data_IF_101640972557
#
_entry.id   IF_101640972557
#
_cell.length_a   1.000
_cell.length_b   1.000
_cell.length_c   1.000
_cell.angle_alpha   90.00
_cell.angle_beta   90.00
_cell.angle_gamma   90.00
#
_symmetry.space_group_name_H-M   'P 1'
#
loop_
_entity.id
_entity.type
_entity.pdbx_description
1 polymer ?
#
# COMPACT_ATOMS: atom_id res chain seq x y z
N UNK A 1 -50.77 -37.18 47.50
CA UNK A 1 -50.18 -38.30 46.01
C UNK A 1 -49.21 -37.63 45.49
N UNK A 2 -47.95 -37.98 45.63
CA UNK A 2 -47.70 -38.78 44.58
C UNK A 2 -48.00 -38.98 43.11
N UNK A 3 -47.05 -38.59 42.51
CA UNK A 3 -46.01 -38.88 41.33
C UNK A 3 -45.65 -38.12 40.35
N UNK A 4 -44.43 -37.83 39.55
CA UNK A 4 -43.61 -38.20 39.69
C UNK A 4 -42.63 -37.73 38.86
N UNK A 5 -40.69 -37.28 39.05
CA UNK A 5 -40.14 -37.11 38.25
C UNK A 5 -39.28 -37.26 37.20
N UNK A 6 -39.33 -37.28 36.11
CA UNK A 6 -38.35 -37.76 34.83
C UNK A 6 -37.36 -36.54 34.46
N UNK A 7 -36.00 -36.88 34.75
CA UNK A 7 -34.62 -36.56 34.63
C UNK A 7 -33.92 -38.42 34.73
N UNK A 8 -33.06 -38.54 34.13
CA UNK A 8 -32.41 -38.13 32.95
C UNK A 8 -31.73 -39.37 31.82
N UNK A 9 -30.90 -39.10 30.91
CA UNK A 9 -29.74 -39.95 30.49
C UNK A 9 -29.82 -41.09 29.25
N UNK A 10 -28.79 -40.58 28.45
CA UNK A 10 -28.28 -42.12 27.59
C UNK A 10 -29.32 -42.80 26.63
N UNK A 11 -28.43 -42.68 25.23
CA UNK A 11 -28.32 -43.95 24.73
C UNK A 11 -26.95 -43.60 23.97
N UNK A 12 -26.33 -44.36 23.92
CA UNK A 12 -24.70 -44.29 23.27
C UNK A 12 -24.86 -45.49 22.69
N UNK A 13 -24.56 -46.08 21.00
CA UNK A 13 -24.50 -47.08 20.38
C UNK A 13 -24.03 -46.38 18.92
N UNK A 14 -22.57 -46.27 18.38
CA UNK A 14 -21.62 -47.06 18.28
C UNK A 14 -22.55 -47.63 16.75
N UNK A 15 -21.79 -47.42 15.55
CA UNK A 15 -21.35 -48.40 14.71
C UNK A 15 -20.18 -47.70 13.36
N UNK A 16 -19.37 -49.35 13.72
CA UNK A 16 -18.17 -49.59 12.87
C UNK A 16 -18.10 -50.37 11.80
N UNK A 17 -17.64 -50.09 10.84
CA UNK A 17 -17.25 -50.76 9.87
C UNK A 17 -17.80 -51.09 8.24
N UNK A 18 -16.57 -51.17 7.13
CA UNK A 18 -17.41 -51.47 5.90
C UNK A 18 -16.46 -50.25 4.72
N UNK A 19 -15.80 -50.95 4.09
CA UNK A 19 -15.10 -51.79 3.32
C UNK A 19 -13.79 -51.27 2.60
N UNK A 20 -12.42 -52.14 3.36
CA UNK A 20 -11.30 -51.58 2.05
C UNK A 20 -11.64 -52.56 0.80
N UNK A 21 -11.74 -52.26 -0.25
CA UNK A 21 -11.12 -52.72 -1.62
C UNK A 21 -10.64 -51.81 -2.84
N UNK A 22 -9.23 -52.15 -2.70
CA UNK A 22 -8.47 -52.01 -4.03
C UNK A 22 -8.80 -51.53 -5.34
N UNK A 23 -8.24 -50.98 -5.59
CA UNK A 23 -7.64 -51.25 -7.48
C UNK A 23 -6.41 -50.12 -7.47
N UNK A 24 -5.75 -50.98 -7.44
CA UNK A 24 -4.41 -51.22 -8.40
C UNK A 24 -4.45 -50.64 -9.54
N UNK A 25 -4.14 -50.15 -10.35
CA UNK A 25 -3.76 -50.10 -11.86
C UNK A 25 -2.92 -49.33 -12.26
N UNK A 26 -1.59 -49.50 -12.82
CA UNK A 26 -1.24 -48.79 -14.16
C UNK A 26 -0.33 -47.84 -13.28
N UNK A 27 1.15 -48.15 -12.73
CA UNK A 27 1.94 -47.34 -13.39
C UNK A 27 2.18 -47.16 -14.87
N UNK A 28 1.85 -46.06 -15.61
CA UNK A 28 2.59 -45.20 -16.70
C UNK A 28 2.93 -44.13 -15.87
N UNK A 29 4.23 -43.95 -15.92
CA UNK A 29 4.83 -42.74 -15.42
C UNK A 29 4.82 -41.67 -16.97
N UNK A 30 3.79 -40.62 -16.62
CA UNK A 30 4.05 -39.33 -17.54
C UNK A 30 5.10 -38.61 -17.16
N UNK A 31 6.40 -39.02 -17.84
CA UNK A 31 7.30 -38.40 -17.74
C UNK A 31 6.91 -37.22 -18.44
N UNK A 32 6.51 -35.82 -17.74
CA UNK A 32 6.22 -34.69 -17.81
C UNK A 32 7.17 -34.54 -18.55
N UNK A 33 7.56 -34.60 -20.21
CA UNK A 33 8.68 -33.80 -20.96
C UNK A 33 8.30 -31.96 -20.97
N UNK A 34 8.98 -31.74 -19.75
CA UNK A 34 8.96 -30.18 -19.79
C UNK A 34 10.02 -29.82 -20.62
N UNK A 35 10.08 -29.01 -21.36
CA UNK A 35 11.49 -28.64 -22.60
C UNK A 35 11.99 -27.98 -21.28
N UNK A 36 13.45 -28.49 -21.32
CA UNK A 36 14.38 -28.00 -20.30
C UNK A 36 14.20 -26.35 -20.78
N UNK A 37 14.03 -25.61 -21.50
CA UNK A 37 14.06 -24.20 -22.31
C UNK A 37 12.44 -23.99 -22.08
N UNK A 38 13.00 -22.62 -20.51
CA UNK A 38 11.58 -21.98 -20.92
C UNK A 38 11.48 -21.36 -22.10
N UNK A 39 10.22 -21.12 -22.74
CA UNK A 39 10.56 -20.28 -24.00
C UNK A 39 10.70 -19.00 -23.57
N UNK A 40 11.79 -18.31 -24.65
CA UNK A 40 12.28 -17.25 -24.14
C UNK A 40 11.21 -16.05 -23.91
N UNK A 41 11.22 -15.16 -23.11
CA UNK A 41 9.95 -14.19 -22.85
C UNK A 41 10.47 -13.15 -23.97
N UNK A 42 9.07 -12.85 -25.29
CA UNK A 42 9.08 -12.23 -25.83
C UNK A 42 8.33 -11.11 -24.98
N UNK A 43 8.86 -9.85 -25.43
CA UNK A 43 8.65 -8.47 -24.91
C UNK A 43 8.47 -7.67 -26.10
N UNK A 44 7.55 -6.38 -26.08
CA UNK A 44 7.61 -5.48 -26.47
C UNK A 44 7.89 -4.03 -26.03
N UNK A 45 9.01 -3.41 -26.72
CA UNK A 45 9.98 -2.37 -26.58
C UNK A 45 8.86 -1.15 -26.10
N UNK A 46 9.05 -0.51 -25.21
CA UNK A 46 8.41 0.27 -24.48
C UNK A 46 7.13 0.26 -23.60
N UNK A 47 6.82 -1.39 -23.48
CA UNK A 47 5.94 -1.87 -22.64
C UNK A 47 6.32 -2.01 -21.26
N UNK A 48 6.12 -1.22 -20.01
CA UNK A 48 6.00 -1.28 -18.48
C UNK A 48 6.21 -2.95 -18.12
N UNK A 49 6.87 -3.55 -17.46
CA UNK A 49 6.99 -4.55 -17.04
C UNK A 49 6.64 -6.04 -17.65
N UNK A 50 6.81 -5.99 -19.24
CA UNK A 50 7.11 -6.84 -19.51
C UNK A 50 8.39 -8.01 -19.55
N UNK A 51 9.07 -7.88 -18.96
CA UNK A 51 9.98 -8.20 -18.76
C UNK A 51 10.17 -8.42 -16.81
N UNK A 52 11.18 -9.76 -15.99
CA UNK A 52 11.52 -9.76 -14.99
C UNK A 52 12.03 -9.00 -14.61
N UNK A 53 12.08 -8.92 -12.73
CA UNK A 53 12.89 -7.79 -12.33
C UNK A 53 14.33 -7.93 -12.31
N UNK A 54 15.17 -6.87 -12.90
CA UNK A 54 16.62 -6.93 -13.29
C UNK A 54 16.92 -7.14 -14.66
N UNK A 55 15.79 -7.54 -15.50
CA UNK A 55 15.74 -7.60 -16.96
C UNK A 55 15.28 -6.46 -17.43
N UNK A 56 15.77 -6.02 -19.22
CA UNK A 56 15.21 -5.25 -19.55
C UNK A 56 14.97 -5.21 -21.65
N UNK A 57 13.41 -5.24 -21.79
CA UNK A 57 13.07 -5.66 -23.16
C UNK A 57 13.88 -4.98 -24.40
N UNK A 58 14.86 -5.82 -24.93
CA UNK A 58 15.72 -5.16 -25.83
C UNK A 58 15.75 -6.53 -27.14
N UNK A 59 15.14 -5.96 -28.36
CA UNK A 59 14.94 -6.51 -29.68
C UNK A 59 14.08 -7.52 -29.54
N UNK A 60 12.89 -7.57 -28.68
CA UNK A 60 11.93 -8.37 -27.99
C UNK A 60 12.53 -9.29 -27.89
N UNK A 61 13.62 -9.38 -26.74
CA UNK A 61 14.04 -10.58 -25.93
C UNK A 61 14.21 -9.52 -24.10
N UNK A 62 14.04 -10.20 -23.25
CA UNK A 62 14.68 -10.10 -21.71
C UNK A 62 15.41 -10.34 -21.91
N UNK A 63 16.45 -9.29 -21.70
CA UNK A 63 18.01 -9.13 -21.12
C UNK A 63 18.34 -8.85 -19.86
N UNK A 64 19.46 -9.51 -19.35
CA UNK A 64 19.66 -9.06 -17.96
C UNK A 64 20.84 -7.75 -18.31
N UNK A 65 20.77 -7.10 -17.45
CA UNK A 65 21.13 -5.46 -17.47
C UNK A 65 21.06 -4.63 -17.00
N UNK A 66 21.78 -3.43 -16.54
CA UNK A 66 20.93 -2.29 -16.57
C UNK A 66 20.92 -1.31 -17.73
N UNK A 67 19.89 -0.38 -17.54
CA UNK A 67 19.39 0.10 -18.90
C UNK A 67 20.54 1.21 -19.43
N UNK A 68 21.54 1.47 -19.18
CA UNK A 68 22.21 2.04 -19.39
C UNK A 68 23.52 1.73 -20.42
N UNK A 69 23.50 0.06 -20.79
CA UNK A 69 24.37 -0.41 -21.40
C UNK A 69 23.97 -1.05 -22.64
N UNK A 70 23.19 -0.45 -23.54
CA UNK A 70 22.37 -0.56 -24.87
C UNK A 70 22.71 1.20 -25.81
N UNK A 71 23.28 1.85 -25.19
CA UNK A 71 23.54 2.89 -26.30
C UNK A 71 24.96 2.11 -27.27
N UNK A 72 24.60 1.81 -28.12
CA UNK A 72 26.19 0.99 -29.21
C UNK A 72 27.01 2.01 -29.22
N UNK A 73 27.98 2.02 -28.60
CA UNK A 73 29.56 2.52 -29.02
C UNK A 73 29.33 3.44 -30.06
N UNK A 74 29.77 4.70 -29.77
CA UNK A 74 29.15 5.67 -30.98
C UNK A 74 30.44 5.43 -31.99
N UNK A 75 30.11 5.16 -33.34
CA UNK A 75 30.92 4.70 -34.83
C UNK A 75 32.56 5.22 -34.32
N UNK A 76 33.58 4.53 -34.76
CA UNK A 76 34.60 5.24 -34.38
C UNK A 76 34.78 6.76 -35.12
N UNK A 77 35.54 8.13 -34.74
CA UNK A 77 35.65 8.99 -35.30
C UNK A 77 36.06 8.87 -36.78
N UNK A 78 35.69 9.21 -38.30
CA UNK A 78 36.12 8.78 -39.05
C UNK A 78 37.65 9.61 -39.21
N UNK A 79 38.06 8.79 -39.68
CA UNK A 79 39.72 8.99 -40.08
C UNK A 79 39.88 10.15 -41.18
N UNK A 80 40.90 11.47 -40.59
CA UNK A 80 40.71 13.14 -41.44
C UNK A 80 41.00 12.63 -43.03
N UNK A 81 39.63 13.69 -42.92
CA UNK A 81 39.89 14.11 -44.10
C UNK A 81 39.25 15.59 -43.92
N UNK A 82 41.23 16.28 -44.16
CA UNK A 82 41.55 17.12 -44.25
C UNK A 82 39.90 18.61 -44.26
N UNK A 83 39.27 19.15 -43.02
CA UNK A 83 38.44 20.07 -42.89
C UNK A 83 38.98 21.42 -42.88
N UNK A 84 39.04 22.06 -43.82
CA UNK A 84 39.62 23.14 -43.46
C UNK A 84 39.50 24.20 -42.54
N UNK A 85 39.83 24.70 -41.72
CA UNK A 85 40.01 25.56 -40.49
C UNK A 85 39.14 26.83 -40.15
N UNK A 86 37.34 26.72 -40.53
CA UNK A 86 36.51 27.79 -40.83
C UNK A 86 35.07 27.31 -40.59
N UNK A 87 34.91 27.17 -39.19
CA UNK A 87 33.90 26.77 -38.72
C UNK A 87 33.35 27.02 -37.31
N UNK A 88 33.05 28.61 -37.61
CA UNK A 88 32.35 29.34 -36.02
C UNK A 88 31.23 27.71 -34.94
N UNK A 89 31.46 27.82 -34.57
CA UNK A 89 30.51 26.81 -33.98
C UNK A 89 29.30 27.46 -34.31
N UNK A 90 28.29 26.13 -34.89
CA UNK A 90 26.62 26.30 -35.14
C UNK A 90 26.35 26.88 -33.40
N UNK A 91 25.61 27.89 -33.25
CA UNK A 91 25.08 28.74 -32.48
C UNK A 91 23.97 27.54 -32.67
N UNK A 92 23.83 26.56 -31.66
CA UNK A 92 22.68 25.35 -32.01
C UNK A 92 21.83 26.41 -30.80
N UNK A 93 20.88 27.04 -31.28
CA UNK A 93 19.77 27.99 -31.01
C UNK A 93 19.62 27.12 -29.39
N UNK A 94 19.82 26.49 -28.28
CA UNK A 94 19.49 25.50 -27.11
C UNK A 94 18.15 26.54 -27.05
N UNK A 95 17.22 26.50 -27.19
CA UNK A 95 15.42 27.65 -26.78
C UNK A 95 15.22 27.24 -25.79
N UNK A 96 15.07 28.41 -25.19
CA UNK A 96 15.56 29.01 -23.71
C UNK A 96 15.38 27.57 -22.79
N UNK A 97 16.54 27.19 -21.93
CA UNK A 97 16.17 25.95 -21.42
C UNK A 97 15.33 26.49 -20.60
N UNK A 98 13.76 25.74 -20.20
CA UNK A 98 12.53 26.01 -19.74
C UNK A 98 13.05 25.64 -17.98
N UNK A 99 14.28 25.21 -17.85
CA UNK A 99 14.81 24.86 -16.45
C UNK A 99 15.19 26.03 -15.58
N UNK A 100 14.87 27.16 -15.71
CA UNK A 100 15.52 27.83 -15.05
C UNK A 100 14.55 28.81 -14.59
N UNK A 101 13.11 28.74 -15.01
CA UNK A 101 11.97 29.57 -14.51
C UNK A 101 12.15 29.10 -12.85
N UNK A 102 12.66 29.88 -11.94
CA UNK A 102 12.35 29.74 -10.58
C UNK A 102 10.79 29.71 -10.03
N UNK A 103 10.29 28.83 -10.70
CA UNK A 103 8.66 27.90 -9.82
C UNK A 103 9.30 27.46 -8.43
N UNK A 104 8.77 28.28 -7.52
CA UNK A 104 8.43 28.15 -6.43
C UNK A 104 8.15 26.86 -6.06
N UNK A 105 8.27 25.80 -5.27
CA UNK A 105 8.12 24.93 -4.63
C UNK A 105 6.58 23.64 -5.30
N UNK A 106 6.29 23.06 -5.96
CA UNK A 106 5.08 22.77 -6.14
C UNK A 106 3.80 22.54 -5.21
N UNK A 107 2.74 22.84 -5.81
CA UNK A 107 1.92 22.84 -4.27
C UNK A 107 0.92 21.65 -4.34
N UNK A 108 0.49 20.68 -3.73
CA UNK A 108 -0.85 19.74 -3.89
C UNK A 108 -1.16 19.66 -5.18
N UNK A 109 -0.63 18.55 -5.76
CA UNK A 109 -1.18 18.31 -6.92
C UNK A 109 -0.35 18.63 -8.06
N UNK A 110 0.88 19.44 -7.92
CA UNK A 110 1.75 19.69 -8.88
C UNK A 110 2.41 18.58 -9.49
N UNK A 111 2.48 18.63 -10.30
CA UNK A 111 3.79 18.03 -10.82
C UNK A 111 4.98 17.70 -10.35
N UNK A 112 6.20 16.68 -10.04
CA UNK A 112 6.94 16.43 -8.92
C UNK A 112 7.97 15.78 -9.94
N UNK A 113 9.17 15.02 -8.99
CA UNK A 113 10.09 14.29 -9.24
C UNK A 113 10.38 13.80 -7.84
N UNK A 114 10.95 14.86 -7.19
CA UNK A 114 11.49 14.50 -5.87
C UNK A 114 10.98 15.52 -5.19
N UNK A 115 11.03 14.92 -3.65
CA UNK A 115 10.54 15.35 -2.20
C UNK A 115 10.22 16.41 -2.29
N UNK A 116 11.80 17.11 -2.72
CA UNK A 116 12.22 18.51 -2.56
C UNK A 116 11.51 19.79 -3.57
N UNK A 117 10.88 18.99 -4.53
CA UNK A 117 10.22 19.81 -5.15
C UNK A 117 8.51 20.31 -4.79
N UNK A 118 8.25 19.55 -4.23
CA UNK A 118 7.11 19.85 -3.37
C UNK A 118 7.37 20.93 -2.10
N UNK A 119 5.74 21.38 -2.15
CA UNK A 119 6.00 22.51 -0.61
C UNK A 119 6.34 21.71 0.27
N UNK A 120 6.79 22.61 1.51
CA UNK A 120 6.93 22.09 2.47
C UNK A 120 5.62 20.99 3.28
N UNK A 121 5.99 20.14 3.97
CA UNK A 121 5.06 18.82 4.56
C UNK A 121 4.46 18.41 3.21
N UNK A 122 4.51 18.42 1.94
CA UNK A 122 4.22 17.58 0.72
C UNK A 122 5.40 16.65 0.56
N UNK A 123 4.98 15.38 -0.39
CA UNK A 123 6.03 14.51 -1.03
C UNK A 123 5.74 13.96 -2.40
N UNK A 124 6.66 13.75 -3.01
CA UNK A 124 6.34 13.18 -4.25
C UNK A 124 5.57 12.24 -4.35
N UNK A 125 4.35 12.19 -4.71
CA UNK A 125 3.55 10.82 -4.56
C UNK A 125 4.09 9.79 -5.95
N UNK A 126 4.86 8.79 -6.23
CA UNK A 126 4.59 8.55 -7.55
C UNK A 126 3.99 6.83 -7.05
N UNK A 127 3.83 6.39 -8.37
CA UNK A 127 3.00 5.10 -8.97
C UNK A 127 2.92 3.90 -7.67
N UNK A 128 4.55 4.27 -6.77
CA UNK A 128 4.36 3.05 -5.79
C UNK A 128 3.76 3.39 -4.79
N UNK A 129 3.46 4.98 -4.26
CA UNK A 129 2.52 5.32 -3.46
C UNK A 129 1.11 5.40 -3.63
N UNK A 130 0.93 5.98 -4.70
CA UNK A 130 -0.25 6.58 -5.28
C UNK A 130 -1.20 5.49 -5.75
N UNK A 131 -0.49 4.36 -6.76
CA UNK A 131 -1.34 3.28 -7.09
C UNK A 131 -1.27 3.89 -8.64
N UNK A 132 -2.22 3.18 -9.27
CA UNK A 132 -3.28 3.45 -10.20
C UNK A 132 -3.44 4.81 -10.75
N UNK A 133 -4.17 5.83 -9.59
CA UNK A 133 -4.21 6.97 -9.33
C UNK A 133 -2.95 8.05 -9.72
N UNK A 134 -1.59 7.84 -9.60
CA UNK A 134 -0.51 8.26 -10.21
C UNK A 134 -0.56 7.43 -12.13
N UNK A 135 -0.70 6.82 -12.16
CA UNK A 135 -0.36 6.42 -13.52
C UNK A 135 -0.74 7.00 -14.52
N UNK A 136 -2.10 8.15 -13.94
CA UNK A 136 -3.08 8.65 -14.59
C UNK A 136 -2.74 10.18 -15.07
N UNK A 137 -1.98 10.75 -13.84
CA UNK A 137 -1.40 11.96 -13.89
C UNK A 137 0.46 12.03 -13.81
N UNK A 138 0.81 11.11 -13.42
CA UNK A 138 2.66 11.00 -13.57
C UNK A 138 2.49 11.27 -11.97
N UNK A 139 3.97 11.74 -11.03
CA UNK A 139 4.19 11.74 -9.65
C UNK A 139 3.89 12.96 -9.67
N UNK A 140 2.91 13.30 -8.24
CA UNK A 140 2.47 14.90 -8.52
C UNK A 140 2.50 14.86 -6.72
N UNK A 141 3.15 15.96 -6.46
CA UNK A 141 3.25 16.35 -4.97
C UNK A 141 2.05 16.05 -4.07
N UNK A 142 1.96 15.11 -2.71
CA UNK A 142 0.40 15.02 -2.13
C UNK A 142 0.98 14.94 -1.53
N UNK A 143 0.09 14.81 -0.03
CA UNK A 143 0.02 14.95 1.61
C UNK A 143 -0.50 13.61 2.12
N UNK A 144 0.38 13.25 3.48
CA UNK A 144 -0.35 12.06 4.00
C UNK A 144 -1.53 13.20 4.50
N UNK A 145 -2.36 11.51 4.69
CA UNK A 145 -3.78 12.05 5.45
C UNK A 145 -4.40 10.47 6.01
N UNK A 146 -5.70 10.75 6.93
CA UNK A 146 -6.45 10.07 7.51
C UNK A 146 -7.65 10.27 6.68
N UNK A 147 -8.32 10.99 6.57
CA UNK A 147 -9.46 11.55 6.23
C UNK A 147 -9.54 12.71 5.09
N UNK A 148 -10.41 12.58 4.14
CA UNK A 148 -10.96 13.28 3.36
C UNK A 148 -11.08 15.48 3.95
N UNK A 149 -10.84 15.43 4.94
CA UNK A 149 -11.05 16.84 5.68
C UNK A 149 -9.58 17.21 5.98
N UNK A 150 -8.69 16.51 5.79
CA UNK A 150 -7.18 16.87 5.80
C UNK A 150 -6.62 17.45 4.54
N UNK A 151 -7.06 17.01 3.84
CA UNK A 151 -7.12 17.61 2.05
C UNK A 151 -7.75 18.83 1.79
N UNK A 152 -6.76 19.50 0.93
CA UNK A 152 -7.26 21.41 0.37
C UNK A 152 -8.57 20.34 -0.04
N UNK A 153 -9.19 21.39 -0.76
CA UNK A 153 -10.49 21.52 -1.59
C UNK A 153 -10.24 21.06 -2.98
N UNK A 154 -10.88 19.97 -3.29
CA UNK A 154 -10.98 19.22 -4.97
C UNK A 154 -9.90 17.89 -4.38
N UNK A 155 -9.53 18.20 -3.09
CA UNK A 155 -8.79 16.72 -2.95
C UNK A 155 -9.64 15.72 -1.79
N UNK A 156 -9.25 14.53 -2.19
CA UNK A 156 -9.54 13.58 -1.19
C UNK A 156 -8.76 12.57 -0.81
N UNK A 157 -8.93 11.92 0.52
CA UNK A 157 -7.91 11.52 1.26
C UNK A 157 -8.55 9.54 0.39
N UNK A 158 -7.07 8.82 -0.36
CA UNK A 158 -7.03 7.82 -1.03
C UNK A 158 -6.08 6.96 -0.14
N UNK A 159 -6.74 5.53 0.03
CA UNK A 159 -5.91 4.47 0.33
C UNK A 159 -5.83 3.82 -0.82
N UNK A 160 -4.38 3.91 -1.40
CA UNK A 160 -4.40 3.14 -2.52
C UNK A 160 -3.53 1.45 -2.35
N UNK A 161 -3.63 1.11 -1.42
CA UNK A 161 -2.92 0.08 -0.85
C UNK A 161 -1.87 0.11 -0.48
N UNK A 162 -1.09 1.05 -0.42
CA UNK A 162 0.15 1.09 -0.04
C UNK A 162 0.36 2.10 1.28
N UNK A 163 -0.16 1.26 2.22
CA UNK A 163 0.30 1.23 3.65
C UNK A 163 -0.04 2.61 4.46
N UNK A 164 -0.47 3.70 3.66
CA UNK A 164 -0.89 4.71 4.44
C UNK A 164 -2.12 5.07 3.08
N UNK A 165 -2.48 6.54 3.74
CA UNK A 165 -3.54 7.31 2.46
C UNK A 165 -2.96 8.90 2.77
N UNK A 166 -3.29 9.14 1.11
CA UNK A 166 -2.63 10.19 0.31
C UNK A 166 -3.52 11.09 -0.21
N UNK A 167 -3.90 12.48 -0.05
CA UNK A 167 -4.40 13.56 -0.70
C UNK A 167 -4.31 13.58 -2.39
N UNK A 168 -5.42 12.72 -2.97
CA UNK A 168 -5.28 12.58 -4.65
C UNK A 168 -6.12 13.96 -5.15
N UNK A 169 -6.26 14.18 -6.00
CA UNK A 169 -7.09 15.58 -6.61
C UNK A 169 -8.38 14.47 -6.89
N UNK A 170 -9.45 15.13 -7.23
CA UNK A 170 -10.59 14.55 -7.43
C UNK A 170 -10.76 14.31 -9.02
N UNK A 171 -9.93 14.86 -9.94
CA UNK A 171 -9.95 14.61 -11.35
C UNK A 171 -9.04 13.17 -11.55
N UNK A 172 -7.85 12.56 -11.22
CA UNK A 172 -7.39 11.70 -11.07
C UNK A 172 -8.20 10.60 -10.41
N UNK A 173 -9.57 10.77 -10.06
CA UNK A 173 -10.21 10.01 -8.98
C UNK A 173 -11.47 9.42 -10.14
N UNK A 174 -11.52 10.06 -10.59
CA UNK A 174 -12.59 10.26 -11.53
C UNK A 174 -12.60 8.48 -12.81
N UNK A 175 -13.65 8.13 -13.36
CA UNK A 175 -15.40 8.20 -12.68
C UNK A 175 -15.76 7.38 -11.68
N UNK A 176 -14.80 7.45 -10.82
CA UNK A 176 -15.47 6.65 -9.46
C UNK A 176 -15.81 7.99 -8.74
N UNK A 177 -15.24 8.42 -8.41
CA UNK A 177 -15.71 9.78 -7.65
C UNK A 177 -16.83 11.04 -8.31
N UNK A 178 -17.05 11.80 -7.14
CA UNK A 178 -17.32 13.20 -7.72
C UNK A 178 -17.40 13.88 -6.85
N UNK A 179 -16.37 14.48 -6.21
CA UNK A 179 -16.06 15.38 -4.69
C UNK A 179 -17.28 16.81 -5.42
N UNK A 180 -17.81 16.99 -3.86
CA UNK A 180 -18.40 18.34 -3.80
C UNK A 180 -17.74 19.17 -3.50
N UNK A 181 -18.61 20.16 -3.99
CA UNK A 181 -17.36 21.97 -4.17
C UNK A 181 -17.67 22.40 -2.48
N UNK A 182 -18.58 22.03 -1.37
CA UNK A 182 -18.49 22.28 -0.37
C UNK A 182 -18.14 21.16 1.23
N UNK A 183 -17.60 20.41 0.66
CA UNK A 183 -16.65 20.05 1.65
C UNK A 183 -17.51 18.20 1.92
N UNK A 184 -18.55 17.89 1.32
CA UNK A 184 -19.76 16.65 1.79
C UNK A 184 -19.83 16.48 3.23
N UNK A 185 -20.64 15.11 3.12
CA UNK A 185 -20.52 14.90 4.83
C UNK A 185 -19.41 13.49 4.49
N UNK A 186 -19.09 13.18 6.29
CA UNK A 186 -18.03 12.52 6.74
C UNK A 186 -17.87 11.35 5.91
N UNK A 187 -17.16 10.24 6.14
CA UNK A 187 -17.14 8.67 6.21
C UNK A 187 -17.85 8.19 7.10
N UNK A 188 -19.04 7.32 6.67
CA UNK A 188 -19.81 6.50 7.23
C UNK A 188 -21.52 7.55 7.79
N UNK A 189 -21.32 8.51 7.19
CA UNK A 189 -22.97 9.07 7.12
C UNK A 189 -23.42 8.46 6.00
N UNK A 190 -25.11 8.63 5.93
CA UNK A 190 -25.82 7.97 5.05
C UNK A 190 -25.70 8.87 3.60
N UNK A 191 -26.05 8.55 2.46
CA UNK A 191 -25.74 9.39 1.38
C UNK A 191 -26.92 8.75 0.23
N UNK A 192 -27.16 9.47 -0.79
CA UNK A 192 -28.01 9.34 -1.89
C UNK A 192 -27.09 8.79 -3.07
N UNK A 193 -25.97 10.20 -3.09
CA UNK A 193 -25.15 10.33 -4.60
C UNK A 193 -23.46 10.39 -4.25
N UNK A 194 -22.65 10.16 -4.88
CA UNK A 194 -21.31 10.31 -4.64
C UNK A 194 -20.81 12.06 -4.02
N UNK A 195 -21.88 12.92 -4.61
CA UNK A 195 -21.27 14.33 -4.42
C UNK A 195 -21.72 14.73 -2.69
N UNK A 196 -22.69 13.85 -2.01
CA UNK A 196 -23.18 13.87 -1.02
C UNK A 196 -21.86 13.53 0.13
N UNK A 197 -20.68 12.97 -0.27
CA UNK A 197 -19.65 12.41 0.58
C UNK A 197 -18.38 13.50 0.10
N UNK A 198 -17.83 13.78 1.13
CA UNK A 198 -16.40 14.93 1.31
C UNK A 198 -15.53 14.19 0.27
N UNK A 199 -15.65 12.79 0.42
CA UNK A 199 -14.32 11.81 -0.50
C UNK A 199 -14.58 11.41 -1.99
N UNK A 200 -15.95 12.18 -2.43
CA UNK A 200 -16.52 11.79 -3.56
C UNK A 200 -17.35 10.61 -3.79
N UNK A 201 -17.08 9.42 -2.39
CA UNK A 201 -17.50 8.13 -2.72
C UNK A 201 -18.86 7.39 -2.11
N UNK A 202 -19.91 7.55 -2.44
CA UNK A 202 -21.11 6.89 -2.20
C UNK A 202 -21.58 5.63 -2.32
N UNK A 203 -21.20 4.54 -1.28
CA UNK A 203 -21.36 2.72 -1.70
C UNK A 203 -21.89 2.58 -0.31
N UNK A 204 -22.69 0.84 -1.10
CA UNK A 204 -23.19 -0.12 -0.10
C UNK A 204 -21.90 -0.66 0.11
N UNK A 205 -21.33 -0.69 1.11
CA UNK A 205 -20.06 -1.84 1.58
C UNK A 205 -20.84 -2.52 2.68
N UNK A 206 -21.95 -2.57 3.14
CA UNK A 206 -22.29 -4.61 2.99
C UNK A 206 -23.18 -4.07 4.64
N UNK A 207 -24.29 -4.67 4.37
CA UNK A 207 -24.89 -5.63 5.54
C UNK A 207 -26.00 -4.54 5.62
N UNK A 208 -26.45 -3.23 6.15
CA UNK A 208 -26.97 -2.54 6.62
C UNK A 208 -28.49 -1.63 5.59
N UNK A 209 -28.03 -1.88 4.62
CA UNK A 209 -29.59 -1.88 3.44
C UNK A 209 -29.57 -0.18 2.82
N UNK A 210 -27.90 0.14 2.86
CA UNK A 210 -28.21 1.81 2.67
C UNK A 210 -26.73 2.01 2.08
N UNK A 211 -26.42 2.49 1.44
CA UNK A 211 -25.58 3.58 0.64
C UNK A 211 -24.98 4.32 1.71
N UNK A 212 -23.36 4.57 2.51
CA UNK A 212 -22.94 5.60 3.04
C UNK A 212 -21.52 6.09 2.36
N UNK A 213 -21.19 7.00 2.55
CA UNK A 213 -19.84 7.61 2.77
C UNK A 213 -18.66 7.40 2.74
N UNK A 214 -17.97 6.40 2.06
CA UNK A 214 -16.93 6.21 2.01
C UNK A 214 -15.69 6.92 2.51
N UNK A 215 -15.07 6.90 3.06
CA UNK A 215 -13.47 7.75 3.49
C UNK A 215 -12.19 6.72 3.99
N UNK A 216 -11.12 7.26 3.67
CA UNK A 216 -9.89 6.97 4.49
C UNK A 216 -10.26 6.84 5.92
N UNK A 217 -9.23 6.15 6.92
CA UNK A 217 -9.57 6.60 8.32
C UNK A 217 -8.52 6.08 9.06
N UNK A 218 -7.93 6.21 10.15
CA UNK A 218 -7.15 6.08 11.29
C UNK A 218 -7.41 5.36 12.02
N UNK A 219 -8.98 6.11 12.80
CA UNK A 219 -9.47 5.15 13.75
C UNK A 219 -10.57 5.73 13.60
N UNK A 220 -11.39 4.71 14.11
CA UNK A 220 -12.63 4.64 14.37
C UNK A 220 -13.24 6.34 14.70
N UNK A 221 -12.66 7.05 15.69
CA UNK A 221 -13.25 8.49 15.67
C UNK A 221 -13.63 9.07 14.45
N UNK A 222 -12.83 8.56 13.60
CA UNK A 222 -12.81 9.49 12.41
C UNK A 222 -13.89 9.61 11.47
N UNK A 223 -15.20 8.50 12.23
CA UNK A 223 -16.24 7.94 11.21
C UNK A 223 -17.31 8.16 11.86
N UNK A 224 -18.07 9.11 11.05
CA UNK A 224 -19.33 9.61 11.87
C UNK A 224 -20.56 8.90 12.37
N UNK A 225 -20.16 7.67 11.49
CA UNK A 225 -20.87 6.35 12.72
C UNK A 225 -20.36 5.22 11.99
N UNK A 226 -20.39 4.14 12.32
CA UNK A 226 -19.28 2.61 12.04
C UNK A 226 -18.15 2.66 12.76
N UNK A 227 -17.14 1.66 11.63
CA UNK A 227 -15.86 1.47 12.20
C UNK A 227 -14.89 1.33 10.95
N UNK A 228 -13.35 1.55 11.30
CA UNK A 228 -12.26 1.87 10.80
C UNK A 228 -12.32 0.68 10.22
N UNK A 229 -12.81 0.34 8.88
CA UNK A 229 -12.25 -1.17 9.05
C UNK A 229 -11.91 -1.34 7.44
N UNK A 230 -11.17 -2.65 7.24
CA UNK A 230 -10.36 -3.09 5.80
C UNK A 230 -11.77 -3.44 4.83
N UNK A 231 -11.48 -2.74 3.72
CA UNK A 231 -12.76 -2.80 2.73
C UNK A 231 -11.54 -2.92 1.35
N UNK A 232 -12.56 -3.68 0.27
CA UNK A 232 -11.63 -3.39 -0.70
C UNK A 232 -13.08 -2.35 -1.65
N UNK A 233 -12.32 -1.36 -2.54
CA UNK A 233 -13.19 -0.83 -3.03
C UNK A 233 -13.13 -0.49 -4.67
N UNK A 234 -14.18 -0.93 -5.25
CA UNK A 234 -14.15 -1.24 -6.87
C UNK A 234 -13.31 -2.13 -7.32
N UNK A 235 -13.26 -3.07 -6.33
CA UNK A 235 -12.16 -4.02 -6.47
C UNK A 235 -10.73 -3.91 -6.72
N UNK A 236 -10.34 -2.72 -6.94
CA UNK A 236 -8.69 -2.04 -7.24
C UNK A 236 -7.81 -1.80 -5.94
N UNK A 237 -8.79 -1.26 -4.52
CA UNK A 237 -7.30 -1.31 -3.23
C UNK A 237 -8.04 -1.63 -2.54
N UNK A 238 -7.62 -2.17 -1.54
CA UNK A 238 -7.55 -2.52 -0.07
C UNK A 238 -7.35 -1.65 0.96
N UNK A 239 -8.46 -1.17 1.28
CA UNK A 239 -7.70 0.01 2.54
C UNK A 239 -8.44 -0.25 3.60
N UNK A 240 -8.12 0.69 5.23
CA UNK A 240 -9.24 1.02 6.09
C UNK A 240 -9.68 2.36 5.45
N UNK A 241 -11.28 2.22 5.78
CA UNK A 241 -12.29 2.80 5.55
C UNK A 241 -13.24 3.15 6.32
N UNK A 242 -13.80 4.11 6.23
CA UNK A 242 -15.39 3.99 7.20
C UNK A 242 -16.38 3.52 6.55
N UNK A 243 -16.55 2.23 7.09
CA UNK A 243 -17.80 1.61 6.84
C UNK A 243 -18.90 1.05 8.38
N UNK A 244 -19.82 0.26 8.13
CA UNK A 244 -20.36 -0.51 9.07
C UNK A 244 -19.28 -2.37 9.21
N UNK A 245 -19.54 -2.25 10.63
CA UNK A 245 -18.91 -3.60 10.72
C UNK A 245 -19.72 -4.50 10.31
N UNK A 246 -18.79 -5.87 9.69
CA UNK A 246 -19.51 -6.56 8.74
C UNK A 246 -20.48 -7.69 9.76
N UNK A 247 -20.63 -7.33 10.79
CA UNK A 247 -21.56 -7.89 11.74
C UNK A 247 -21.74 -7.14 13.11
N UNK A 248 -22.76 -7.71 14.03
CA UNK A 248 -23.02 -6.93 15.65
C UNK A 248 -21.95 -7.56 16.50
N UNK A 249 -21.87 -9.34 15.90
CA UNK A 249 -21.02 -9.74 17.09
C UNK A 249 -19.52 -9.73 16.68
N UNK A 250 -18.86 -8.31 15.93
CA UNK A 250 -17.49 -8.88 15.42
C UNK A 250 -16.96 -8.26 16.86
N UNK A 251 -15.56 -9.13 16.77
CA UNK A 251 -14.49 -9.23 17.89
C UNK A 251 -13.70 -7.50 18.05
N UNK A 252 -12.91 -7.34 18.90
CA UNK A 252 -12.33 -6.87 18.91
C UNK A 252 -10.92 -6.75 18.69
N UNK A 253 -9.64 -6.01 18.73
CA UNK A 253 -8.53 -6.08 18.56
C UNK A 253 -7.47 -7.49 19.70
N UNK A 254 -7.08 -8.29 18.60
CA UNK A 254 -6.52 -9.58 19.25
C UNK A 254 -7.59 -10.63 19.36
N UNK A 255 -9.04 -10.55 19.46
CA UNK A 255 -9.99 -11.56 19.53
C UNK A 255 -9.57 -12.98 18.82
N UNK A 256 -9.60 -13.74 18.61
CA UNK A 256 -9.72 -14.46 18.12
C UNK A 256 -10.80 -14.92 16.68
N UNK A 257 -10.18 -15.57 15.71
CA UNK A 257 -11.17 -14.77 14.34
C UNK A 257 -10.57 -16.42 13.59
N UNK A 258 -11.69 -16.84 12.63
CA UNK A 258 -11.44 -17.96 11.93
C UNK A 258 -11.83 -16.97 10.44
N UNK A 259 -11.57 -15.74 9.99
CA UNK A 259 -12.46 -14.92 9.00
C UNK A 259 -12.64 -13.51 9.05
N UNK A 260 -12.65 -12.69 8.57
CA UNK A 260 -12.56 -11.29 8.58
C UNK A 260 -13.73 -10.80 8.86
N UNK A 261 -14.99 -10.98 8.88
CA UNK A 261 -16.24 -11.05 8.89
C UNK A 261 -16.51 -11.03 10.67
N UNK A 262 -15.53 -11.74 11.11
CA UNK A 262 -15.38 -12.02 12.53
C UNK A 262 -15.47 -10.67 13.48
N UNK A 263 -14.52 -10.18 12.97
CA UNK A 263 -13.60 -8.84 13.24
C UNK A 263 -14.46 -7.64 13.41
N UNK A 264 -14.14 -6.78 13.96
CA UNK A 264 -15.08 -4.99 13.96
C UNK A 264 -14.21 -4.81 12.77
N UNK A 265 -13.32 -4.80 12.70
CA UNK A 265 -11.94 -4.05 11.04
C UNK A 265 -12.11 -5.10 10.26
N UNK A 266 -13.17 -5.68 10.46
CA UNK A 266 -13.26 -6.57 9.22
C UNK A 266 -11.24 -7.40 8.50
N UNK A 267 -10.79 -7.73 9.36
CA UNK A 267 -9.51 -8.08 9.43
C UNK A 267 -8.99 -9.09 10.28
N UNK A 268 -9.13 -10.13 9.75
CA UNK A 268 -8.55 -11.06 10.39
C UNK A 268 -7.08 -11.86 9.97
N UNK A 269 -6.24 -11.90 11.18
CA UNK A 269 -4.73 -12.10 10.86
C UNK A 269 -4.57 -13.69 10.57
N UNK A 270 -4.04 -14.54 9.63
CA UNK A 270 -3.96 -15.12 9.49
C UNK A 270 -5.13 -16.42 10.23
N UNK A 271 -6.23 -16.09 9.69
CA UNK A 271 -7.11 -16.42 10.59
C UNK A 271 -6.62 -16.96 11.71
N UNK A 272 -6.43 -16.28 12.99
CA UNK A 272 -6.08 -16.33 14.22
C UNK A 272 -6.39 -15.16 15.05
N UNK A 273 -5.99 -13.77 14.63
CA UNK A 273 -6.61 -13.10 15.76
C UNK A 273 -7.05 -11.67 14.55
N UNK A 274 -8.16 -10.94 15.47
CA UNK A 274 -8.46 -9.81 15.09
C UNK A 274 -7.31 -8.53 15.21
N UNK A 275 -7.20 -7.96 13.73
CA UNK A 275 -5.82 -6.89 13.41
C UNK A 275 -7.24 -5.55 13.69
N UNK A 276 -6.85 -4.68 14.48
CA UNK A 276 -7.24 -3.42 14.50
C UNK A 276 -6.71 -2.22 13.30
N UNK A 277 -6.82 -0.95 12.60
CA UNK A 277 -5.71 -0.53 12.50
C UNK A 277 -4.89 0.57 13.97
N UNK A 278 -3.83 0.99 13.28
CA UNK A 278 -2.78 1.42 13.99
C UNK A 278 -2.57 2.96 12.97
N UNK A 279 -1.52 3.46 13.60
CA UNK A 279 -0.82 4.68 13.27
C UNK A 279 0.54 4.70 14.09
N UNK A 280 0.80 3.83 15.22
CA UNK A 280 1.69 3.78 15.93
C UNK A 280 1.67 2.84 17.09
N UNK A 281 2.73 2.45 17.28
CA UNK A 281 3.00 1.19 18.14
C UNK A 281 2.53 1.38 19.62
N UNK A 282 2.24 3.14 19.98
CA UNK A 282 2.01 3.56 20.80
C UNK A 282 -0.11 3.57 21.52
N UNK A 283 -0.23 2.83 19.92
CA UNK A 283 -1.92 2.65 20.05
C UNK A 283 -2.38 1.31 20.18
N UNK A 284 -1.63 0.33 20.15
CA UNK A 284 -1.69 -1.08 20.03
C UNK A 284 -2.15 -1.49 21.53
N UNK A 285 -1.60 -0.99 22.69
CA UNK A 285 -1.82 -1.16 24.20
C UNK A 285 0.08 -1.72 24.77
N UNK A 286 -0.18 -2.28 25.55
CA UNK A 286 1.30 -2.97 26.17
C UNK A 286 1.66 -4.35 25.44
N UNK A 287 2.53 -4.69 24.59
CA UNK A 287 3.49 -5.99 24.73
C UNK A 287 2.99 -6.08 23.23
N UNK A 288 2.16 -4.67 22.04
CA UNK A 288 1.67 -4.98 20.98
C UNK A 288 2.37 -3.75 20.28
N UNK A 289 2.56 -4.04 18.93
CA UNK A 289 2.98 -2.85 17.89
C UNK A 289 2.29 -2.74 16.93
N UNK A 290 2.75 -1.21 16.44
CA UNK A 290 1.73 -1.25 14.98
C UNK A 290 2.81 -2.29 13.98
N UNK A 291 2.43 -3.08 13.03
CA UNK A 291 3.12 -3.67 12.47
C UNK A 291 2.37 -3.29 10.66
N UNK A 292 3.10 -3.67 9.41
CA UNK A 292 2.00 -3.62 8.22
C UNK A 292 2.22 -5.17 7.57
N UNK A 293 1.12 -5.56 6.78
CA UNK A 293 0.81 -7.01 6.78
C UNK A 293 0.55 -6.67 4.80
N UNK A 294 0.49 -7.73 4.21
CA UNK A 294 -0.19 -7.96 2.47
C UNK A 294 -1.58 -8.04 3.55
N UNK A 295 -2.58 -7.57 2.68
CA UNK A 295 -4.27 -7.67 2.62
C UNK A 295 -4.84 -7.42 1.27
N UNK A 296 -5.87 -7.73 1.51
CA UNK A 296 -6.75 -8.00 0.17
C UNK A 296 -6.72 -8.88 -0.79
N UNK A 297 -7.32 -9.33 -1.81
CA UNK A 297 -8.09 -11.04 -2.16
C UNK A 297 -6.76 -11.46 -3.47
N UNK A 298 -5.61 -10.51 -3.63
CA UNK A 298 -4.58 -10.68 -4.85
C UNK A 298 -3.24 -10.71 -3.54
N UNK A 299 -3.55 -10.29 -2.36
CA UNK A 299 -1.99 -10.09 -1.10
C UNK A 299 -1.35 -8.91 -1.64
N UNK A 300 -1.90 -7.94 -2.38
CA UNK A 300 -0.83 -7.04 -2.65
C UNK A 300 -0.75 -5.84 -2.20
N UNK A 301 -1.85 -5.51 -1.34
CA UNK A 301 -2.34 -4.16 -0.85
C UNK A 301 -1.45 -4.44 0.95
N UNK A 302 -1.19 -3.30 1.28
CA UNK A 302 -0.87 -2.91 2.30
C UNK A 302 -1.65 -2.36 3.61
N UNK A 303 -1.84 -3.05 5.05
CA UNK A 303 -2.44 -2.43 5.93
C UNK A 303 -1.72 -2.43 7.38
N UNK A 304 -1.63 -1.48 7.68
CA UNK A 304 -0.90 -1.29 9.36
C UNK A 304 -2.72 -1.80 10.40
N UNK A 305 -1.63 -2.65 11.30
CA UNK A 305 -2.25 -3.47 11.92
C UNK A 305 -1.87 -3.26 13.73
N UNK A 306 -2.48 -3.41 14.77
CA UNK A 306 -1.61 -4.07 15.96
C UNK A 306 -1.29 -5.90 16.33
N UNK A 307 -0.45 -6.06 16.14
CA UNK A 307 -0.11 -7.09 16.57
C UNK A 307 0.63 -7.77 17.94
N UNK A 308 0.89 -8.56 18.86
CA UNK A 308 1.61 -8.86 19.66
C UNK A 308 3.25 -9.41 19.36
N UNK A 309 4.42 -8.56 19.62
CA UNK A 309 5.58 -8.04 18.83
C UNK A 309 6.13 -9.32 19.83
N UNK A 310 5.86 -10.15 20.74
CA UNK A 310 6.91 -11.07 22.11
C UNK A 310 8.28 -10.25 22.40
N UNK A 311 8.75 -10.62 21.97
CA UNK A 311 10.64 -10.03 22.36
C UNK A 311 11.61 -9.31 21.31
N UNK A 312 10.47 -8.47 19.94
CA UNK A 312 11.17 -7.80 19.15
C UNK A 312 11.32 -6.89 19.88
N UNK A 313 12.42 -5.89 19.13
CA UNK A 313 13.01 -4.60 19.56
C UNK A 313 11.85 -3.54 19.66
N UNK A 314 12.19 -2.67 20.21
CA UNK A 314 11.19 -1.19 19.85
C UNK A 314 11.91 -0.21 19.22
N UNK A 315 11.32 0.76 18.68
CA UNK A 315 11.76 1.49 17.48
C UNK A 315 12.56 2.04 18.52
N UNK A 316 14.31 2.76 17.67
CA UNK A 316 15.24 3.26 17.80
C UNK A 316 16.50 1.70 18.17
N UNK A 317 15.66 1.06 18.58
CA UNK A 317 16.79 0.08 18.53
C UNK A 317 17.70 -0.48 17.93
N UNK A 318 18.99 -0.76 17.89
CA UNK A 318 19.31 -1.71 17.22
C UNK A 318 19.14 -3.21 16.40
N UNK A 319 19.50 -3.23 14.97
CA UNK A 319 18.56 -4.02 14.25
C UNK A 319 19.63 -4.59 13.11
N UNK A 320 19.37 -5.78 12.62
CA UNK A 320 20.39 -6.10 11.87
C UNK A 320 18.65 -6.57 10.48
N UNK A 321 17.55 -7.28 10.96
CA UNK A 321 16.97 -7.60 9.98
C UNK A 321 15.14 -7.25 10.19
N UNK A 322 14.07 -6.93 9.57
CA UNK A 322 12.98 -6.49 9.95
C UNK A 322 12.18 -6.90 10.91
N UNK A 323 12.57 -8.58 11.49
CA UNK A 323 12.57 -9.20 12.53
C UNK A 323 12.71 -9.37 14.13
N UNK A 324 13.90 -8.73 13.58
CA UNK A 324 14.40 -7.73 14.85
C UNK A 324 13.22 -6.70 15.25
N UNK A 325 12.41 -6.12 14.69
CA UNK A 325 11.89 -4.94 15.23
C UNK A 325 10.69 -5.34 14.95
N UNK A 326 9.65 -4.92 16.47
CA UNK A 326 8.69 -4.93 16.87
C UNK A 326 7.65 -4.21 15.59
N UNK A 327 7.81 -3.50 15.09
CA UNK A 327 6.94 -2.91 13.64
C UNK A 327 7.50 -3.30 12.64
N UNK A 328 8.15 -4.35 12.31
CA UNK A 328 8.97 -5.27 11.38
C UNK A 328 10.08 -4.56 10.36
N UNK A 329 10.39 -2.96 10.69
CA UNK A 329 11.11 -1.90 9.84
C UNK A 329 12.54 -2.01 10.69
N UNK A 330 13.77 -2.46 9.62
CA UNK A 330 15.10 -1.99 10.20
C UNK A 330 15.88 -1.74 9.07
N UNK A 331 16.03 -0.47 9.44
CA UNK A 331 16.75 0.51 8.35
C UNK A 331 18.01 1.00 8.71
N UNK A 332 18.89 1.47 7.95
CA UNK A 332 19.87 2.19 8.13
C UNK A 332 19.45 3.64 8.43
N UNK A 333 20.38 3.63 9.84
CA UNK A 333 20.21 5.27 10.66
C UNK A 333 20.42 6.16 9.42
N UNK A 334 20.91 6.34 8.99
CA UNK A 334 21.39 7.50 7.68
C UNK A 334 19.93 7.75 6.68
N UNK A 335 19.05 6.55 6.36
CA UNK A 335 18.32 6.36 5.61
C UNK A 335 16.78 7.70 6.05
N UNK A 336 17.09 9.11 6.83
CA UNK A 336 16.52 10.09 6.72
C UNK A 336 17.83 11.19 6.74
N UNK A 337 18.97 10.69 6.13
CA UNK A 337 20.01 12.04 5.99
C UNK A 337 21.19 11.38 4.61
N UNK A 338 21.32 11.92 3.71
CA UNK A 338 21.92 12.15 2.44
C UNK A 338 23.44 11.32 2.54
N UNK A 339 24.26 11.66 3.95
CA UNK A 339 25.04 11.26 4.35
C UNK A 339 25.57 9.83 4.97
N UNK A 340 25.56 9.17 3.50
CA UNK A 340 25.20 7.28 3.78
C UNK A 340 26.88 6.64 4.34
N UNK A 341 27.32 7.13 5.56
CA UNK A 341 28.45 6.88 6.25
C UNK A 341 28.15 5.60 7.05
N UNK A 342 27.13 5.19 7.88
CA UNK A 342 26.56 4.18 8.92
C UNK A 342 26.13 3.35 8.25
N UNK A 343 26.68 2.25 8.52
CA UNK A 343 26.29 1.02 7.99
C UNK A 343 25.11 0.30 9.60
N UNK A 344 24.83 1.39 10.45
CA UNK A 344 24.13 1.05 11.54
C UNK A 344 22.95 1.15 11.00
N UNK A 345 21.80 0.24 11.80
CA UNK A 345 20.51 -0.49 11.54
C UNK A 345 19.99 -0.07 12.49
N UNK A 346 18.70 0.87 12.32
CA UNK A 346 17.79 0.92 13.52
C UNK A 346 16.54 0.61 13.19
N UNK A 347 15.59 -0.38 14.78
CA UNK A 347 14.01 -0.30 14.01
C UNK A 347 13.60 1.35 14.03
N UNK A 348 12.22 1.58 13.21
CA UNK A 348 11.33 2.12 12.49
C UNK A 348 10.22 2.12 13.71
N UNK A 349 9.13 2.95 13.51
CA UNK A 349 7.87 2.76 14.29
C UNK A 349 7.28 3.31 13.10
N UNK A 350 6.04 2.43 12.81
CA UNK A 350 4.90 2.67 11.92
C UNK A 350 4.07 4.09 12.41
N UNK A 351 3.79 4.94 11.06
CA UNK A 351 3.49 5.99 11.19
C UNK A 351 1.99 6.62 10.14
N UNK A 352 0.88 7.08 10.38
CA UNK A 352 0.40 7.06 9.57
C UNK A 352 -0.08 9.30 8.90
N UNK A 353 0.58 9.58 10.22
CA UNK A 353 0.57 11.05 9.89
C UNK A 353 1.83 11.66 10.84
N UNK A 354 2.49 12.63 10.72
CA UNK A 354 3.71 13.27 11.38
C UNK A 354 3.52 13.64 12.75
N UNK A 355 2.27 13.86 13.15
CA UNK A 355 1.83 14.09 15.06
C UNK A 355 2.02 12.09 15.09
N UNK A 356 1.87 11.16 14.45
CA UNK A 356 2.37 9.91 15.19
C UNK A 356 3.67 9.38 15.70
N UNK A 357 4.89 10.57 15.05
CA UNK A 357 6.13 10.42 15.10
C UNK A 357 6.66 11.13 16.61
N UNK A 358 7.76 11.18 17.05
CA UNK A 358 8.34 11.81 17.87
C UNK A 358 8.58 13.50 17.55
N UNK A 359 8.38 14.63 18.10
CA UNK A 359 8.66 16.07 17.76
C UNK A 359 9.62 16.14 16.52
N UNK A 360 11.04 15.25 16.54
CA UNK A 360 12.17 15.45 15.83
C UNK A 360 11.87 14.36 14.69
N UNK A 361 10.97 14.05 14.40
CA UNK A 361 10.72 12.90 13.09
C UNK A 361 9.39 13.13 12.63
N UNK A 362 9.37 12.68 11.29
CA UNK A 362 8.36 13.43 10.36
C UNK A 362 7.57 11.17 10.02
N UNK A 363 6.70 11.83 9.29
CA UNK A 363 5.87 9.96 8.31
C UNK A 363 6.62 10.03 7.40
N UNK A 364 7.38 9.16 7.06
CA UNK A 364 7.52 9.06 5.43
C UNK A 364 7.43 7.87 5.10
N UNK A 365 7.52 7.65 3.59
CA UNK A 365 7.51 6.44 2.99
C UNK A 365 8.89 5.69 2.99
N UNK A 366 8.99 4.48 3.12
CA UNK A 366 10.42 3.48 3.37
C UNK A 366 11.19 3.22 1.67
N UNK A 367 12.50 3.33 1.51
CA UNK A 367 13.17 3.55 0.83
C UNK A 367 12.75 1.97 -0.04
N UNK A 368 12.69 1.16 0.30
CA UNK A 368 13.22 -0.39 -0.02
C UNK A 368 11.69 -0.70 0.04
N UNK A 369 10.46 0.20 0.51
CA UNK A 369 9.38 -0.55 0.14
C UNK A 369 8.51 0.73 0.52
N UNK A 370 8.19 2.08 -0.66
CA UNK A 370 7.52 3.36 -0.71
C UNK A 370 6.37 2.65 -0.43
N UNK A 371 5.81 1.73 -0.07
CA UNK A 371 4.34 1.19 0.39
C UNK A 371 4.16 1.37 1.97
N UNK A 372 4.98 2.03 2.66
CA UNK A 372 5.05 1.59 4.12
C UNK A 372 5.43 2.62 4.63
N UNK A 373 4.62 3.53 5.42
CA UNK A 373 4.85 4.76 6.16
C UNK A 373 5.54 4.61 7.72
N UNK A 374 6.92 5.16 7.69
CA UNK A 374 7.45 5.04 9.12
C UNK A 374 8.02 6.28 9.37
N UNK A 375 8.14 6.48 11.02
CA UNK A 375 9.24 7.99 11.63
C UNK A 375 10.60 7.83 11.18
N UNK A 376 10.52 9.06 10.41
CA UNK A 376 12.32 9.37 10.32
C UNK A 376 12.55 10.75 10.68
N UNK A 377 13.94 10.80 11.00
CA UNK A 377 14.48 12.38 11.43
C UNK A 377 13.93 13.52 10.44
N UNK A 378 13.58 14.88 10.73
CA UNK A 378 13.11 15.60 10.18
C UNK A 378 14.44 16.19 9.42
#
# INVERSE_FOLDING_TARGET
>A
MKKLSLRPNQRARLWITGAIVSLLGAAFGCQLIVPTEPPPYVCQEGAAGACPTGQFCSGGTCVVGNPKDTAPPPPPPPEDANVPDTLEPPIVDAGPDRRDSAVGPAQLGGACRLDKECAAGLLCGTEGLLGQAAQTSGPVCTKICCTSEQCAAGFACLAPGSGGSYCVAAAALAPDRSLPPSGGAKGGTSCGTNTDCRSGLCADLGGSGGKRCIDSCCADGDCAGGTCNVRTLSSKYTGFVCANPPSTVAKDAGGACSGNSNCRSNYCIGQTACGVRCCASAQCGAGNSCIWNFAGPNGTDIVQHCLPTGARAPAKAPCTTGDDCASTQCELEANGQPDGSTTSRVCRDVCCLDSDCPSSERCAPAPDNPRVLRCVPK
#
